data_IF_695098050298
#
_entry.id   IF_695098050298
#
_cell.length_a   1.000
_cell.length_b   1.000
_cell.length_c   1.000
_cell.angle_alpha   90.00
_cell.angle_beta   90.00
_cell.angle_gamma   90.00
#
_symmetry.space_group_name_H-M   'P 1'
#
loop_
_entity.id
_entity.type
_entity.pdbx_description
1 polymer ?
#
# COMPACT_ATOMS: atom_id res chain seq x y z
N UNK A 1 -5.51 -35.42 10.93
CA UNK A 1 -5.66 -34.40 12.02
C UNK A 1 -6.99 -33.80 12.57
N UNK A 2 -6.76 -33.98 13.99
CA UNK A 2 -8.39 -33.19 14.22
C UNK A 2 -8.46 -31.90 14.37
N UNK A 3 -9.15 -31.14 14.17
CA UNK A 3 -9.52 -29.67 14.15
C UNK A 3 -8.61 -28.95 15.40
N UNK A 4 -8.89 -29.79 16.46
CA UNK A 4 -8.42 -29.47 17.58
C UNK A 4 -6.65 -29.56 17.75
N UNK A 5 -6.51 -30.37 17.49
CA UNK A 5 -4.89 -30.33 17.24
C UNK A 5 -4.37 -29.76 16.20
N UNK A 6 -4.97 -29.03 15.04
CA UNK A 6 -4.70 -27.69 14.39
C UNK A 6 -3.99 -26.74 14.56
N UNK A 7 -5.34 -26.34 15.81
CA UNK A 7 -5.55 -24.66 16.15
C UNK A 7 -4.49 -25.03 17.95
N UNK A 8 -4.21 -26.28 18.11
CA UNK A 8 -3.62 -26.03 19.55
C UNK A 8 -4.25 -25.82 20.90
N UNK A 9 -5.89 -26.02 20.68
CA UNK A 9 -6.87 -25.79 21.52
C UNK A 9 -7.89 -26.86 22.06
N UNK A 10 -8.25 -26.82 23.51
CA UNK A 10 -9.07 -28.15 23.38
C UNK A 10 -10.61 -27.75 23.02
N UNK A 11 -11.22 -28.74 23.36
CA UNK A 11 -12.75 -28.73 22.72
C UNK A 11 -13.62 -27.81 23.85
N UNK A 12 -13.93 -28.00 24.93
CA UNK A 12 -13.82 -27.42 25.67
C UNK A 12 -13.90 -25.70 25.68
N UNK A 13 -12.44 -25.38 25.15
CA UNK A 13 -11.60 -24.13 25.42
C UNK A 13 -12.53 -23.52 24.61
N UNK A 14 -12.61 -24.25 23.14
CA UNK A 14 -13.56 -23.34 21.96
C UNK A 14 -14.92 -23.35 21.92
N UNK A 15 -15.87 -24.84 22.81
CA UNK A 15 -16.95 -24.39 23.26
C UNK A 15 -17.41 -23.21 24.31
N UNK A 16 -16.20 -22.62 24.78
CA UNK A 16 -16.31 -21.58 25.74
C UNK A 16 -16.07 -20.01 25.31
N UNK A 17 -15.24 -20.38 23.91
CA UNK A 17 -14.95 -19.45 23.29
C UNK A 17 -16.17 -18.86 22.84
N UNK A 18 -17.26 -20.02 22.24
CA UNK A 18 -18.18 -19.77 21.07
C UNK A 18 -19.34 -19.51 21.93
N UNK A 19 -19.74 -20.04 23.23
CA UNK A 19 -20.46 -19.25 23.89
C UNK A 19 -20.57 -17.99 24.53
N UNK A 20 -19.09 -17.22 24.55
CA UNK A 20 -18.82 -16.08 24.90
C UNK A 20 -18.87 -15.08 24.11
N UNK A 21 -18.44 -15.55 22.76
CA UNK A 21 -18.75 -14.65 21.03
C UNK A 21 -20.42 -14.61 21.09
N UNK A 22 -21.37 -15.80 21.17
CA UNK A 22 -22.65 -15.64 20.93
C UNK A 22 -23.52 -14.86 21.80
N UNK A 23 -22.72 -14.56 23.43
CA UNK A 23 -23.65 -13.26 24.03
C UNK A 23 -23.45 -11.70 23.84
N UNK A 24 -22.25 -11.51 22.91
CA UNK A 24 -21.55 -10.34 22.32
C UNK A 24 -22.91 -9.62 21.58
N UNK A 25 -23.03 -8.39 21.78
CA UNK A 25 -23.54 -7.82 21.15
C UNK A 25 -23.13 -7.75 19.57
N UNK A 26 -23.99 -7.56 18.59
CA UNK A 26 -24.10 -7.70 17.50
C UNK A 26 -22.82 -6.61 16.55
N UNK A 27 -23.19 -4.91 17.38
CA UNK A 27 -21.93 -3.97 17.34
C UNK A 27 -20.57 -4.50 17.26
N UNK A 28 -20.22 -5.62 19.02
CA UNK A 28 -18.90 -5.91 19.26
C UNK A 28 -18.17 -6.93 18.18
N UNK A 29 -19.47 -7.93 18.00
CA UNK A 29 -19.87 -8.98 16.80
C UNK A 29 -18.77 -8.47 15.67
N UNK A 30 -19.53 -7.44 15.33
CA UNK A 30 -18.82 -7.06 13.57
C UNK A 30 -17.49 -5.76 13.85
N UNK A 31 -17.09 -5.38 15.11
CA UNK A 31 -15.88 -4.58 15.55
C UNK A 31 -14.70 -5.37 15.04
N UNK A 32 -15.25 -7.01 15.99
CA UNK A 32 -13.78 -8.00 16.44
C UNK A 32 -13.45 -8.83 14.99
N UNK A 33 -14.55 -8.45 13.94
CA UNK A 33 -14.88 -9.06 12.34
C UNK A 33 -13.77 -8.10 11.36
N UNK A 34 -13.87 -6.57 11.43
CA UNK A 34 -13.36 -5.74 11.18
C UNK A 34 -11.90 -5.67 11.58
N UNK A 35 -11.89 -5.77 12.70
CA UNK A 35 -10.20 -5.09 13.19
C UNK A 35 -9.46 -6.82 13.15
N UNK A 36 -9.62 -8.39 12.80
CA UNK A 36 -9.68 -9.50 12.32
C UNK A 36 -8.89 -8.72 11.19
N UNK A 37 -10.25 -8.55 9.90
CA UNK A 37 -9.76 -8.13 8.70
C UNK A 37 -8.38 -7.38 8.12
N UNK A 38 -8.70 -5.87 9.54
CA UNK A 38 -7.37 -4.89 8.95
C UNK A 38 -6.48 -5.66 9.62
N UNK A 39 -6.16 -6.66 10.60
CA UNK A 39 -5.37 -6.67 10.79
C UNK A 39 -4.33 -7.84 10.05
N UNK A 40 -5.14 -8.43 8.96
CA UNK A 40 -4.57 -9.27 7.78
C UNK A 40 -3.80 -7.94 6.66
N UNK A 41 -4.87 -7.07 6.68
CA UNK A 41 -4.43 -6.08 5.87
C UNK A 41 -2.92 -5.31 6.14
N UNK A 42 -2.94 -4.93 7.58
CA UNK A 42 -1.82 -4.41 8.19
C UNK A 42 -0.25 -5.38 7.75
N UNK A 43 -0.54 -6.34 8.62
CA UNK A 43 0.74 -7.76 8.06
C UNK A 43 1.15 -7.67 6.84
N UNK A 44 -0.01 -7.36 5.70
CA UNK A 44 0.53 -7.64 4.59
C UNK A 44 1.04 -6.31 3.97
N UNK A 45 0.85 -5.16 4.18
CA UNK A 45 1.36 -3.54 4.56
C UNK A 45 2.64 -3.45 5.08
N UNK A 46 2.58 -4.36 6.04
CA UNK A 46 4.16 -4.10 6.67
C UNK A 46 4.95 -5.17 5.95
N UNK A 47 5.14 -6.35 5.85
CA UNK A 47 5.52 -7.27 4.77
C UNK A 47 6.17 -6.73 3.64
N UNK A 48 5.07 -6.16 2.91
CA UNK A 48 5.40 -5.71 1.66
C UNK A 48 6.07 -4.51 1.54
N UNK A 49 5.72 -3.70 2.44
CA UNK A 49 6.82 -2.54 2.75
C UNK A 49 8.16 -2.78 3.06
N UNK A 50 8.58 -3.59 3.87
CA UNK A 50 9.84 -3.84 4.39
C UNK A 50 10.82 -4.51 3.11
N UNK A 51 10.31 -5.03 1.68
CA UNK A 51 10.43 -5.02 0.50
C UNK A 51 10.76 -4.48 -0.21
N UNK A 52 9.51 -3.31 -0.52
CA UNK A 52 9.26 -2.15 -1.23
C UNK A 52 8.59 -0.85 -0.35
N UNK A 53 9.45 -0.19 0.36
CA UNK A 53 9.19 0.72 1.36
C UNK A 53 8.11 2.17 0.49
N UNK A 54 8.10 2.05 -0.89
CA UNK A 54 7.12 3.04 -2.12
C UNK A 54 6.20 2.53 -2.59
N UNK A 55 5.81 1.50 -2.20
CA UNK A 55 4.36 1.14 -2.77
C UNK A 55 3.34 1.69 -2.39
N UNK A 56 2.47 1.71 -3.20
CA UNK A 56 1.38 3.14 -3.44
C UNK A 56 -0.31 2.07 -2.07
N UNK A 57 -0.66 2.55 -1.84
CA UNK A 57 -1.66 2.27 -0.86
C UNK A 57 -2.74 1.40 -1.80
N UNK A 58 -3.09 1.37 -2.88
CA UNK A 58 -3.55 0.40 -3.86
C UNK A 58 -2.85 -0.92 -4.47
N UNK A 59 -1.70 -0.16 -4.26
CA UNK A 59 -0.70 -1.43 -4.49
C UNK A 59 -0.80 -2.72 -3.81
N UNK A 60 -0.43 -2.10 -2.04
CA UNK A 60 -0.72 -2.82 -0.88
C UNK A 60 -2.20 -3.66 -0.77
N UNK A 61 -2.90 -2.94 -1.21
CA UNK A 61 -4.44 -3.41 -1.11
C UNK A 61 -4.75 -4.74 -2.06
N UNK A 62 -4.36 -4.28 -2.96
CA UNK A 62 -4.40 -4.96 -4.42
C UNK A 62 -3.48 -6.78 -4.02
N UNK A 63 -2.03 -6.45 -3.40
CA UNK A 63 -1.29 -7.60 -3.16
C UNK A 63 -2.30 -8.49 -1.81
N UNK A 64 -3.08 -7.44 -0.92
CA UNK A 64 -4.16 -8.35 -0.33
C UNK A 64 -5.09 -8.57 -0.87
N UNK A 65 -5.82 -8.69 -1.46
CA UNK A 65 -6.79 -9.23 -2.17
C UNK A 65 -6.14 -10.03 -3.32
N UNK A 66 -5.38 -10.40 -3.62
CA UNK A 66 -4.58 -11.29 -4.38
C UNK A 66 -4.16 -12.38 -3.98
N UNK A 67 -3.78 -12.43 -2.22
CA UNK A 67 -3.24 -13.78 -1.33
C UNK A 67 -4.40 -14.12 -0.60
N UNK A 68 -5.39 -13.44 -0.46
CA UNK A 68 -6.72 -13.75 0.84
C UNK A 68 -8.02 -14.00 -0.45
N UNK A 69 -8.36 -13.09 -1.18
CA UNK A 69 -9.89 -13.21 -1.88
C UNK A 69 -9.79 -13.39 -3.35
N UNK A 70 -8.49 -13.87 -3.98
CA UNK A 70 -8.38 -13.97 -5.31
C UNK A 70 -9.85 -14.98 -5.95
N UNK A 71 -9.52 -15.98 -5.21
CA UNK A 71 -10.07 -17.43 -5.28
C UNK A 71 -11.73 -16.89 -4.72
N UNK A 72 -12.20 -16.04 -4.26
CA UNK A 72 -13.44 -16.08 -3.78
C UNK A 72 -14.14 -14.47 -4.67
N UNK A 73 -13.44 -14.79 -6.13
CA UNK A 73 -14.23 -14.31 -7.18
C UNK A 73 -14.03 -14.94 -8.61
N UNK A 74 -15.35 -14.96 -9.64
CA UNK A 74 -15.15 -15.14 -10.77
C UNK A 74 -13.64 -14.33 -11.48
N UNK A 75 -12.59 -15.40 -12.43
CA UNK A 75 -11.77 -14.86 -13.00
C UNK A 75 -12.09 -13.53 -13.37
N UNK A 76 -13.33 -12.93 -14.43
CA UNK A 76 -13.43 -11.74 -15.01
C UNK A 76 -13.32 -11.03 -13.90
N UNK A 77 -14.38 -11.27 -12.82
CA UNK A 77 -14.80 -10.20 -11.93
C UNK A 77 -13.30 -9.62 -10.90
N UNK A 78 -12.52 -10.69 -10.60
CA UNK A 78 -10.59 -10.53 -10.78
C UNK A 78 -10.52 -9.60 -11.15
N UNK A 79 -10.25 -10.10 -12.74
CA UNK A 79 -9.43 -9.15 -13.48
C UNK A 79 -9.88 -7.76 -13.78
N UNK A 80 -11.06 -7.44 -13.67
CA UNK A 80 -11.65 -6.00 -13.20
C UNK A 80 -11.53 -4.99 -12.07
N UNK A 81 -11.23 -5.89 -10.88
CA UNK A 81 -10.66 -5.70 -9.66
C UNK A 81 -9.11 -5.30 -9.74
N UNK A 82 -8.35 -6.11 -10.12
CA UNK A 82 -7.01 -5.84 -10.66
C UNK A 82 -6.98 -4.82 -11.50
N UNK A 83 -7.38 -4.53 -12.75
CA UNK A 83 -7.19 -3.31 -13.48
C UNK A 83 -7.74 -2.17 -12.72
N UNK A 84 -8.78 -2.06 -12.17
CA UNK A 84 -9.22 -1.11 -11.08
C UNK A 84 -8.31 -0.25 -10.21
N UNK A 85 -7.42 -1.52 -9.19
CA UNK A 85 -6.41 -1.15 -8.07
C UNK A 85 -5.37 -0.51 -9.38
N UNK A 86 -4.71 -0.97 -9.97
CA UNK A 86 -3.88 -0.74 -11.05
C UNK A 86 -3.86 0.80 -11.83
N UNK A 87 -5.03 1.11 -12.12
CA UNK A 87 -5.47 2.48 -12.58
C UNK A 87 -5.59 3.65 -11.28
N UNK A 88 -5.70 3.13 -9.51
CA UNK A 88 -5.63 3.73 -8.63
C UNK A 88 -4.42 4.15 -8.56
N UNK A 89 -3.69 2.74 -8.41
CA UNK A 89 -2.15 2.95 -8.14
C UNK A 89 -1.35 4.04 -8.91
N UNK A 90 -1.79 3.92 -10.35
CA UNK A 90 -1.10 4.65 -11.37
C UNK A 90 -1.55 6.40 -10.64
N UNK A 91 -2.87 6.31 -10.53
CA UNK A 91 -2.93 8.09 -9.88
C UNK A 91 -2.67 8.31 -8.67
N UNK A 92 -2.49 7.67 -7.71
CA UNK A 92 -1.46 7.82 -6.39
C UNK A 92 0.12 8.32 -6.58
N UNK A 93 0.70 7.34 -7.88
CA UNK A 93 1.48 7.96 -8.54
C UNK A 93 1.95 9.07 -8.75
N UNK A 94 0.80 9.14 -9.93
CA UNK A 94 0.88 10.72 -10.30
C UNK A 94 0.98 11.74 -9.44
N UNK A 95 0.06 11.50 -8.50
CA UNK A 95 0.13 12.65 -7.38
C UNK A 95 1.08 12.99 -6.59
N UNK A 96 2.20 11.93 -6.01
CA UNK A 96 2.84 11.83 -5.61
C UNK A 96 4.22 12.71 -6.53
N UNK A 97 4.35 12.51 -7.61
CA UNK A 97 5.01 13.11 -9.30
C UNK A 97 5.11 14.48 -8.87
N UNK A 98 3.50 14.80 -8.59
CA UNK A 98 2.83 16.44 -8.76
C UNK A 98 3.50 17.20 -7.60
N UNK A 99 3.66 16.17 -6.42
CA UNK A 99 4.24 16.84 -4.97
C UNK A 99 5.65 16.89 -5.10
N UNK A 100 6.52 15.98 -5.94
CA UNK A 100 7.55 16.63 -5.64
C UNK A 100 8.37 17.60 -6.57
N UNK A 101 7.78 17.44 -8.10
CA UNK A 101 7.54 18.65 -8.67
C UNK A 101 7.52 19.99 -8.16
N UNK A 102 6.36 20.05 -7.54
CA UNK A 102 5.62 21.90 -7.05
C UNK A 102 6.95 21.73 -5.94
N UNK A 103 7.44 20.70 -4.97
CA UNK A 103 8.32 21.02 -3.62
C UNK A 103 9.91 21.40 -4.74
N UNK A 104 10.02 20.98 -5.36
CA UNK A 104 11.44 21.22 -5.78
C UNK A 104 11.27 22.73 -7.03
N UNK A 105 10.17 22.82 -7.19
CA UNK A 105 9.82 24.09 -8.11
C UNK A 105 10.36 23.61 -9.90
N UNK A 106 10.31 22.58 -9.96
CA UNK A 106 10.68 21.79 -11.31
C UNK A 106 9.52 22.45 -12.29
N UNK A 107 9.71 22.54 -13.48
CA UNK A 107 9.19 22.71 -14.49
C UNK A 107 9.49 21.39 -15.13
N UNK A 108 8.24 20.95 -16.28
CA UNK A 108 8.70 20.15 -17.11
C UNK A 108 9.79 20.30 -18.49
N UNK A 109 9.53 21.93 -18.57
CA UNK A 109 11.13 21.92 -19.34
C UNK A 109 12.48 21.73 -18.56
N UNK A 110 12.66 21.98 -17.10
CA UNK A 110 14.18 21.87 -16.26
C UNK A 110 13.90 20.53 -16.45
N UNK A 111 13.10 19.17 -16.84
CA UNK A 111 12.83 17.94 -15.93
C UNK A 111 13.26 17.29 -17.79
N UNK A 112 12.84 17.75 -18.37
CA UNK A 112 13.24 17.37 -19.94
C UNK A 112 14.59 17.52 -20.36
N UNK A 113 15.46 18.47 -19.95
CA UNK A 113 16.69 19.10 -19.59
C UNK A 113 17.48 18.25 -19.24
N UNK A 114 17.11 17.95 -18.00
CA UNK A 114 17.74 17.36 -16.78
C UNK A 114 18.25 15.73 -17.59
N UNK A 115 16.84 15.29 -18.05
CA UNK A 115 16.65 13.72 -18.52
C UNK A 115 16.96 13.30 -19.98
N UNK A 116 17.73 14.76 -20.80
CA UNK A 116 17.76 14.41 -21.95
C UNK A 116 16.24 14.20 -23.16
N UNK A 117 15.35 14.41 -22.75
CA UNK A 117 13.94 14.35 -23.83
C UNK A 117 14.24 15.62 -24.43
N UNK A 118 13.60 15.02 -25.73
CA UNK A 118 13.31 16.34 -26.32
C UNK A 118 12.51 17.38 -26.29
N UNK A 119 11.34 17.63 -25.83
CA UNK A 119 10.58 18.54 -24.64
C UNK A 119 9.95 18.62 -23.95
N UNK A 120 9.64 19.87 -22.84
CA UNK A 120 8.92 19.39 -21.86
C UNK A 120 7.56 19.04 -22.02
N UNK A 121 6.58 19.58 -23.02
CA UNK A 121 5.66 18.56 -24.06
C UNK A 121 5.44 17.04 -23.94
N UNK A 122 6.78 16.99 -24.49
CA UNK A 122 6.79 14.87 -24.46
C UNK A 122 6.98 14.65 -23.58
N UNK A 123 7.47 15.02 -22.18
CA UNK A 123 6.95 14.48 -21.18
C UNK A 123 6.02 14.63 -20.50
N UNK A 124 5.21 16.04 -20.43
CA UNK A 124 4.45 16.27 -19.91
C UNK A 124 3.11 15.32 -20.21
N UNK A 125 3.50 14.97 -21.98
CA UNK A 125 2.18 14.13 -22.32
C UNK A 125 2.60 13.12 -22.13
N UNK A 126 3.77 12.15 -21.56
CA UNK A 126 3.71 10.75 -21.37
C UNK A 126 3.63 10.74 -19.74
N UNK A 127 4.04 11.31 -18.68
CA UNK A 127 3.53 11.34 -17.40
C UNK A 127 1.57 11.30 -17.55
N UNK A 128 0.85 12.27 -18.27
CA UNK A 128 -0.68 12.61 -18.44
C UNK A 128 -0.70 11.16 -18.38
N UNK A 129 -0.34 10.19 -19.46
CA UNK A 129 -1.02 9.29 -20.22
C UNK A 129 -0.82 8.07 -18.98
N UNK A 130 0.53 7.59 -18.49
CA UNK A 130 1.02 6.69 -17.71
C UNK A 130 2.48 7.07 -17.00
N UNK A 131 2.73 7.28 -15.74
CA UNK A 131 4.23 7.80 -15.28
C UNK A 131 5.01 6.83 -15.40
N UNK A 132 6.24 7.11 -16.58
CA UNK A 132 7.47 6.48 -16.58
C UNK A 132 7.71 5.80 -15.24
N UNK A 133 8.81 4.52 -15.98
CA UNK A 133 9.64 4.08 -14.80
C UNK A 133 10.86 5.10 -14.21
N UNK A 134 11.21 5.65 -14.92
CA UNK A 134 12.43 6.63 -14.07
C UNK A 134 11.89 7.82 -13.63
N UNK A 135 10.72 7.90 -13.73
CA UNK A 135 9.51 9.44 -13.00
C UNK A 135 9.40 9.23 -11.29
N UNK A 136 9.11 7.75 -11.55
CA UNK A 136 8.66 6.83 -10.21
C UNK A 136 10.14 6.68 -9.58
N UNK A 137 11.08 6.15 -10.05
CA UNK A 137 12.19 6.12 -9.57
C UNK A 137 12.62 7.55 -9.02
N UNK A 138 12.33 8.96 -9.73
CA UNK A 138 12.85 9.92 -9.13
C UNK A 138 11.83 10.54 -7.82
N UNK A 139 10.50 10.08 -7.90
CA UNK A 139 9.74 9.88 -6.67
C UNK A 139 10.81 9.29 -5.48
N UNK A 140 10.97 8.21 -5.56
CA UNK A 140 11.27 7.32 -4.77
C UNK A 140 12.32 7.66 -4.28
N UNK A 141 13.88 8.00 -4.96
CA UNK A 141 15.00 9.13 -4.43
C UNK A 141 14.89 10.29 -3.69
N UNK A 142 13.32 11.50 -4.36
CA UNK A 142 13.32 12.52 -3.55
C UNK A 142 12.46 12.21 -2.10
N UNK A 143 11.55 11.29 -2.00
CA UNK A 143 10.95 10.71 -0.28
C UNK A 143 12.25 10.49 0.24
N UNK A 144 13.01 9.26 -0.08
CA UNK A 144 14.05 9.17 0.66
C UNK A 144 14.19 9.68 1.36
N UNK A 145 15.06 10.79 0.13
CA UNK A 145 15.85 12.08 0.90
C UNK A 145 14.98 12.72 1.82
N UNK A 146 14.23 13.57 1.51
CA UNK A 146 12.98 14.05 2.56
C UNK A 146 12.95 13.29 3.75
N UNK A 147 12.94 11.91 3.85
CA UNK A 147 12.65 11.14 5.07
C UNK A 147 13.95 11.69 5.74
N UNK A 148 15.20 11.05 5.34
CA UNK A 148 16.65 11.18 5.86
C UNK A 148 17.05 12.43 6.68
N UNK A 149 16.46 13.53 5.34
CA UNK A 149 16.51 15.05 6.07
C UNK A 149 15.77 15.24 7.43
N UNK A 150 14.69 14.84 7.11
CA UNK A 150 13.75 15.13 8.35
C UNK A 150 14.54 14.33 9.87
N UNK A 151 14.83 13.20 9.46
CA UNK A 151 15.29 12.23 10.97
C UNK A 151 16.74 13.10 11.15
N UNK A 152 17.42 13.63 10.28
CA UNK A 152 18.43 14.49 10.33
C UNK A 152 18.41 15.97 11.41
N UNK A 153 16.97 16.29 11.88
CA UNK A 153 16.77 17.63 11.94
C UNK A 153 16.31 17.39 13.35
N UNK A 154 15.75 16.05 13.88
CA UNK A 154 14.95 15.60 14.92
C UNK A 154 16.10 15.67 16.33
N UNK A 155 16.06 16.69 17.10
CA UNK A 155 16.86 17.26 18.43
C UNK A 155 17.03 15.65 19.45
N UNK A 156 16.35 14.20 19.05
CA UNK A 156 16.01 13.50 20.14
C UNK A 156 17.12 12.17 19.73
N UNK A 157 18.19 12.43 19.01
CA UNK A 157 19.22 11.53 19.16
C UNK A 157 20.19 12.37 20.20
N UNK A 158 20.24 12.75 21.32
CA UNK A 158 21.29 13.04 22.20
C UNK A 158 21.10 12.28 23.47
N UNK A 159 21.11 10.96 23.42
CA UNK A 159 21.24 10.55 24.81
C UNK A 159 22.19 9.36 24.86
N UNK A 160 23.25 9.34 25.45
CA UNK A 160 24.36 8.64 26.24
C UNK A 160 25.13 8.10 25.45
#
# INVERSE_FOLDING_TARGET
MDYFDTINSSKESELAYANWYSRLPDERKAKMLCDLFQFGIETIKYNAKKENPFLTESELLLLYMEFNLKDAYPPETFAFIRKKMLERAEEEWKQRFRAMKKELSWTYEEMARFMGASSGDSLKASVSRKLPGFAKLAVCVFEKMKEEGQKGNNPENVED
#
